data_IF_384508520419
#
_entry.id   IF_384508520419
#
_cell.length_a   1.000
_cell.length_b   1.000
_cell.length_c   1.000
_cell.angle_alpha   90.00
_cell.angle_beta   90.00
_cell.angle_gamma   90.00
#
_symmetry.space_group_name_H-M   'P 1'
#
loop_
_entity.id
_entity.type
_entity.pdbx_description
1 polymer ?
#
# COMPACT_ATOMS: atom_id res chain seq x y z
N UNK A 1 23.05 -15.07 -53.88
CA UNK A 1 24.27 -14.13 -54.33
C UNK A 1 23.80 -12.73 -54.02
N UNK A 2 24.59 -11.70 -53.10
CA UNK A 2 24.82 -10.36 -53.25
C UNK A 2 24.95 -9.89 -51.41
N UNK A 3 26.08 -9.16 -51.30
CA UNK A 3 26.71 -9.39 -50.20
C UNK A 3 27.45 -7.67 -49.91
N UNK A 4 27.48 -7.34 -48.57
CA UNK A 4 27.78 -6.32 -47.81
C UNK A 4 27.00 -5.12 -47.58
N UNK A 5 26.70 -4.10 -46.35
CA UNK A 5 27.91 -3.65 -46.11
C UNK A 5 27.33 -3.65 -44.31
N UNK A 6 28.12 -3.71 -43.54
CA UNK A 6 28.67 -3.48 -42.13
C UNK A 6 28.30 -1.98 -41.69
N UNK A 7 28.04 -0.93 -41.14
CA UNK A 7 28.11 -0.24 -40.49
C UNK A 7 27.79 -0.35 -38.73
N UNK A 8 29.05 -0.20 -37.74
CA UNK A 8 29.01 -0.64 -36.52
C UNK A 8 29.47 0.92 -36.14
N UNK A 9 28.56 1.37 -35.30
CA UNK A 9 29.41 2.52 -34.44
C UNK A 9 29.20 2.40 -32.30
N UNK A 10 30.06 2.39 -32.47
CA UNK A 10 30.78 2.16 -30.70
C UNK A 10 31.45 3.59 -31.05
N UNK A 11 30.40 4.28 -29.51
CA UNK A 11 31.00 5.29 -29.07
C UNK A 11 31.31 5.36 -27.86
N UNK A 12 32.69 4.85 -27.14
CA UNK A 12 33.08 4.76 -26.34
C UNK A 12 34.11 5.33 -25.84
N UNK A 13 34.32 6.85 -25.10
CA UNK A 13 35.31 7.59 -24.46
C UNK A 13 34.45 8.93 -24.12
N UNK A 14 35.30 9.44 -23.37
CA UNK A 14 36.52 9.34 -22.06
C UNK A 14 36.02 10.19 -20.44
N UNK A 15 36.24 9.14 -19.71
CA UNK A 15 36.89 9.90 -18.15
C UNK A 15 37.37 11.70 -18.14
N UNK A 16 36.43 12.20 -16.87
CA UNK A 16 37.66 12.71 -16.25
C UNK A 16 36.50 13.08 -14.35
N UNK A 17 37.95 12.72 -13.92
CA UNK A 17 37.75 12.54 -12.27
C UNK A 17 37.81 13.60 -11.97
N UNK A 18 37.20 14.17 -11.07
CA UNK A 18 37.78 15.34 -9.46
C UNK A 18 37.75 14.97 -8.71
N UNK A 19 38.37 13.87 -7.66
CA UNK A 19 38.38 13.95 -6.38
C UNK A 19 39.70 14.81 -5.59
N UNK A 20 39.06 16.08 -5.48
CA UNK A 20 39.90 16.81 -4.47
C UNK A 20 39.25 16.82 -3.15
N UNK A 21 40.57 15.88 -2.08
CA UNK A 21 40.76 15.72 -0.60
C UNK A 21 40.93 17.03 -0.29
N UNK A 22 40.37 18.18 0.40
CA UNK A 22 40.98 19.19 1.43
C UNK A 22 41.43 18.61 2.73
N UNK A 23 41.95 18.50 3.22
CA UNK A 23 42.70 18.45 4.89
C UNK A 23 43.09 19.35 5.12
N UNK A 24 42.97 20.32 6.24
CA UNK A 24 43.12 21.20 6.92
C UNK A 24 42.32 21.05 8.73
N UNK A 25 42.72 19.99 9.04
CA UNK A 25 44.08 20.58 10.37
C UNK A 25 43.46 21.23 12.23
N UNK A 26 43.37 20.26 12.61
CA UNK A 26 43.19 20.70 13.94
C UNK A 26 44.07 21.98 14.42
N UNK A 27 42.41 22.57 15.63
CA UNK A 27 42.91 23.76 16.25
C UNK A 27 41.61 23.61 17.72
N UNK A 28 42.41 22.67 18.69
CA UNK A 28 41.75 22.85 19.72
C UNK A 28 41.65 23.94 20.50
N UNK A 29 40.41 23.94 21.14
CA UNK A 29 40.45 24.71 22.05
C UNK A 29 38.89 24.36 22.76
N UNK A 30 39.22 23.63 24.31
CA UNK A 30 38.26 23.21 25.16
C UNK A 30 38.39 24.54 26.48
N UNK A 31 37.57 24.08 27.15
CA UNK A 31 36.56 24.94 27.01
C UNK A 31 36.02 25.75 27.84
N UNK A 32 35.05 26.26 28.23
CA UNK A 32 34.04 26.72 29.41
C UNK A 32 32.92 26.77 29.32
N UNK A 33 31.94 26.55 30.64
CA UNK A 33 31.01 26.12 31.50
C UNK A 33 29.67 26.99 31.07
N UNK A 34 28.90 26.85 30.57
CA UNK A 34 27.25 27.28 31.00
C UNK A 34 26.47 26.32 31.21
N UNK A 35 26.08 26.32 32.32
CA UNK A 35 25.16 25.29 33.16
C UNK A 35 23.51 25.70 31.90
N UNK A 36 23.49 24.39 31.86
CA UNK A 36 21.89 23.82 31.79
C UNK A 36 20.81 23.29 32.60
N UNK A 37 19.63 23.56 32.78
CA UNK A 37 18.86 22.75 33.68
C UNK A 37 18.28 21.46 33.55
N UNK A 38 18.37 20.65 34.53
CA UNK A 38 17.14 19.57 34.35
C UNK A 38 15.69 19.60 33.81
N UNK A 39 15.47 19.46 32.39
CA UNK A 39 13.84 19.07 32.55
C UNK A 39 13.86 17.50 32.51
N UNK A 40 13.52 17.18 33.48
CA UNK A 40 13.10 15.82 33.46
C UNK A 40 11.76 15.46 32.53
N UNK A 41 12.54 14.20 32.24
CA UNK A 41 11.71 13.95 30.55
C UNK A 41 11.13 12.46 31.41
N UNK A 42 9.82 12.85 31.67
CA UNK A 42 9.00 11.61 32.03
C UNK A 42 9.29 10.38 31.46
N UNK A 43 10.15 9.33 31.92
CA UNK A 43 10.60 7.85 31.53
C UNK A 43 9.46 6.86 30.77
N UNK A 44 9.55 6.94 28.99
CA UNK A 44 9.07 6.56 28.40
C UNK A 44 9.29 5.05 29.03
N UNK A 45 8.13 5.17 29.50
CA UNK A 45 7.50 3.08 29.79
C UNK A 45 7.48 2.09 28.30
N UNK A 46 8.28 1.18 28.06
CA UNK A 46 8.41 0.71 26.87
C UNK A 46 7.02 -0.20 26.48
N UNK A 47 6.22 0.74 25.79
CA UNK A 47 5.57 0.16 24.64
C UNK A 47 5.69 -0.62 24.13
N UNK A 48 5.24 -1.92 24.21
CA UNK A 48 5.69 -2.84 23.42
C UNK A 48 4.99 -3.33 22.21
N UNK A 49 5.12 -2.13 21.22
CA UNK A 49 4.32 -2.19 20.05
C UNK A 49 4.87 -2.92 18.67
N UNK A 50 4.72 -3.55 18.08
CA UNK A 50 5.25 -5.04 17.04
C UNK A 50 4.16 -4.19 16.17
N UNK A 51 5.14 -4.14 14.51
CA UNK A 51 4.94 -3.82 13.59
C UNK A 51 3.96 -4.74 12.97
N UNK A 52 3.03 -3.98 11.95
CA UNK A 52 1.59 -4.74 11.22
C UNK A 52 2.35 -4.84 9.81
N UNK A 53 2.40 -5.88 8.91
CA UNK A 53 2.58 -5.57 7.33
C UNK A 53 1.53 -6.48 6.85
N UNK A 54 1.67 -6.24 5.68
CA UNK A 54 0.59 -6.40 4.51
C UNK A 54 1.36 -7.66 4.64
N UNK A 55 0.06 -9.34 4.34
CA UNK A 55 0.00 -10.18 3.94
C UNK A 55 0.47 -10.14 2.88
N UNK A 56 1.46 -11.30 2.18
CA UNK A 56 2.55 -11.72 1.04
C UNK A 56 1.37 -12.58 0.50
N UNK A 57 0.59 -12.20 -0.93
CA UNK A 57 0.00 -13.20 -1.83
C UNK A 57 1.38 -13.53 -2.60
N UNK A 58 1.23 -15.20 -2.91
CA UNK A 58 2.29 -16.04 -3.72
C UNK A 58 1.66 -16.29 -5.26
N UNK A 59 1.90 -15.99 -6.39
CA UNK A 59 1.77 -16.42 -7.40
C UNK A 59 2.70 -17.85 -7.52
N UNK A 60 0.94 -18.96 -7.53
CA UNK A 60 1.38 -20.36 -7.91
C UNK A 60 0.84 -20.70 -9.47
N UNK A 61 1.18 -21.86 -9.92
CA UNK A 61 0.70 -22.92 -11.07
C UNK A 61 -0.52 -22.91 -11.00
N UNK A 62 -2.03 -22.56 -11.95
CA UNK A 62 -3.28 -23.38 -11.56
C UNK A 62 -2.89 -24.59 -11.48
N UNK A 63 -3.80 -25.53 -10.54
CA UNK A 63 -3.24 -26.99 -9.94
C UNK A 63 -4.75 -27.85 -10.70
N UNK A 64 -4.75 -28.74 -10.87
CA UNK A 64 -5.87 -29.84 -11.58
C UNK A 64 -6.79 -29.64 -10.66
N UNK A 65 -7.16 -29.09 -9.47
CA UNK A 65 -8.23 -28.68 -9.00
C UNK A 65 -9.34 -27.89 -9.45
N UNK A 66 -8.29 -26.62 -9.25
CA UNK A 66 -8.73 -25.44 -9.74
C UNK A 66 -9.46 -25.34 -11.54
N UNK A 67 -7.92 -26.05 -11.83
CA UNK A 67 -8.69 -26.54 -13.47
C UNK A 67 -9.97 -27.53 -14.01
N UNK A 68 -10.92 -28.12 -12.37
CA UNK A 68 -12.05 -28.52 -12.94
C UNK A 68 -12.95 -27.71 -12.20
N UNK A 69 -12.51 -26.86 -11.71
CA UNK A 69 -13.70 -25.83 -10.55
C UNK A 69 -13.99 -24.54 -11.62
N UNK A 70 -13.23 -24.24 -12.46
CA UNK A 70 -13.27 -23.07 -13.33
C UNK A 70 -13.30 -23.95 -14.56
N UNK A 71 -14.37 -24.02 -15.15
CA UNK A 71 -14.26 -23.71 -16.93
C UNK A 71 -13.86 -22.98 -17.74
N UNK A 72 -13.35 -21.44 -17.50
CA UNK A 72 -12.39 -20.75 -18.14
C UNK A 72 -11.22 -21.11 -18.43
N UNK A 73 -10.41 -20.26 -19.31
CA UNK A 73 -8.77 -20.71 -18.97
C UNK A 73 -8.12 -19.78 -17.79
N UNK A 74 -7.58 -20.29 -17.00
CA UNK A 74 -7.22 -19.43 -16.14
C UNK A 74 -5.83 -19.16 -16.49
N UNK A 75 -5.29 -17.90 -16.40
CA UNK A 75 -4.24 -17.27 -16.72
C UNK A 75 -3.33 -16.77 -15.13
N UNK A 76 -3.66 -16.90 -14.35
CA UNK A 76 -3.00 -16.40 -12.97
C UNK A 76 -3.96 -16.94 -12.08
N UNK A 77 -2.94 -17.33 -10.73
CA UNK A 77 -3.43 -17.88 -9.43
C UNK A 77 -2.55 -16.85 -8.41
N UNK A 78 -2.84 -16.47 -7.69
CA UNK A 78 -2.31 -15.83 -6.61
C UNK A 78 -3.05 -16.95 -5.16
N UNK A 79 -2.33 -17.16 -4.24
CA UNK A 79 -2.15 -18.23 -3.11
C UNK A 79 -2.05 -17.06 -1.88
N UNK A 80 -3.24 -16.71 -1.00
CA UNK A 80 -3.25 -16.01 0.23
C UNK A 80 -4.23 -16.30 0.90
N UNK A 81 -3.99 -16.26 2.57
CA UNK A 81 -5.54 -16.69 3.25
C UNK A 81 -5.76 -15.62 3.46
N UNK A 82 -7.50 -15.36 2.77
CA UNK A 82 -7.98 -14.59 2.82
C UNK A 82 -9.66 -14.96 3.92
N UNK A 83 -9.59 -15.98 4.35
CA UNK A 83 -10.38 -16.38 5.18
C UNK A 83 -10.31 -16.50 6.79
N UNK A 84 -8.76 -16.59 6.71
CA UNK A 84 -8.46 -16.09 8.22
C UNK A 84 -8.11 -17.32 9.33
N UNK A 85 -7.99 -18.66 7.97
CA UNK A 85 -8.03 -19.63 8.45
C UNK A 85 -6.49 -20.43 9.33
N UNK A 86 -5.49 -19.32 8.47
CA UNK A 86 -3.84 -20.04 8.19
C UNK A 86 -3.91 -21.06 7.71
N UNK A 87 -4.90 -21.07 6.48
CA UNK A 87 -4.45 -22.06 5.21
C UNK A 87 -5.06 -20.96 4.11
N UNK A 88 -4.09 -21.13 3.30
CA UNK A 88 -3.49 -20.28 1.78
C UNK A 88 -4.44 -20.40 1.15
N UNK A 89 -5.56 -19.56 0.72
CA UNK A 89 -7.04 -19.81 -0.60
C UNK A 89 -6.44 -19.42 -1.60
N UNK A 90 -7.37 -19.32 -2.76
CA UNK A 90 -6.53 -19.19 -4.27
C UNK A 90 -7.62 -18.19 -4.50
N UNK A 91 -7.22 -16.87 -5.25
CA UNK A 91 -7.42 -16.04 -6.05
C UNK A 91 -7.39 -16.31 -7.70
N UNK A 92 -8.53 -16.65 -8.36
CA UNK A 92 -8.02 -17.04 -10.17
C UNK A 92 -8.36 -15.90 -10.43
N UNK A 93 -7.57 -15.46 -11.74
CA UNK A 93 -7.70 -14.72 -12.82
C UNK A 93 -7.95 -15.53 -14.33
N UNK A 94 -9.37 -15.31 -15.09
CA UNK A 94 -9.75 -16.30 -16.11
C UNK A 94 -8.69 -15.02 -17.18
N UNK A 95 -8.41 -16.01 -18.71
CA UNK A 95 -8.56 -15.04 -19.89
C UNK A 95 -9.67 -13.87 -20.21
N UNK A 96 -9.19 -13.10 -20.40
CA UNK A 96 -10.19 -11.87 -20.91
C UNK A 96 -10.34 -11.90 -22.44
N UNK A 97 -12.27 -11.87 -22.40
CA UNK A 97 -12.69 -11.69 -23.72
C UNK A 97 -11.84 -10.28 -24.69
N UNK A 98 -12.64 -10.30 -25.89
CA UNK A 98 -12.08 -9.05 -26.79
C UNK A 98 -12.32 -7.67 -26.33
N UNK A 99 -13.46 -7.55 -25.66
CA UNK A 99 -13.37 -6.51 -24.52
C UNK A 99 -12.37 -6.19 -23.53
N UNK A 100 -11.98 -6.99 -23.28
CA UNK A 100 -10.66 -6.82 -21.98
C UNK A 100 -11.18 -7.04 -20.41
N UNK A 101 -12.46 -8.13 -20.65
CA UNK A 101 -13.62 -8.20 -19.60
C UNK A 101 -13.14 -9.74 -19.23
N UNK A 102 -12.66 -10.22 -17.74
CA UNK A 102 -12.42 -11.47 -17.45
C UNK A 102 -13.05 -11.77 -16.13
N UNK A 103 -12.90 -13.00 -15.35
CA UNK A 103 -13.45 -13.08 -14.22
C UNK A 103 -12.60 -13.44 -13.13
N UNK A 104 -12.59 -12.99 -12.14
CA UNK A 104 -11.73 -12.67 -10.44
C UNK A 104 -12.64 -14.16 -10.02
N UNK A 105 -12.52 -15.41 -9.56
CA UNK A 105 -12.53 -15.98 -8.39
C UNK A 105 -12.13 -16.17 -7.64
N UNK A 106 -12.45 -16.16 -6.23
CA UNK A 106 -11.87 -16.58 -5.14
C UNK A 106 -12.62 -17.31 -4.42
N UNK A 107 -11.62 -18.61 -4.42
CA UNK A 107 -11.86 -19.64 -4.12
C UNK A 107 -11.23 -20.20 -2.21
N UNK A 108 -12.06 -20.86 -1.46
CA UNK A 108 -11.05 -21.49 -0.17
C UNK A 108 -10.06 -22.41 -0.63
N UNK A 109 -9.35 -22.65 0.05
CA UNK A 109 -8.61 -23.59 0.15
C UNK A 109 -9.37 -24.94 0.69
N UNK A 110 -10.46 -25.20 0.41
CA UNK A 110 -11.46 -26.35 0.44
C UNK A 110 -12.32 -26.40 -1.03
N UNK A 111 -11.68 -25.61 -2.11
CA UNK A 111 -12.16 -25.89 -3.52
C UNK A 111 -13.49 -24.95 -3.73
N UNK A 112 -14.10 -24.12 -2.58
CA UNK A 112 -15.49 -23.43 -2.64
C UNK A 112 -15.37 -22.36 -3.13
N UNK A 113 -16.17 -21.60 -4.40
CA UNK A 113 -16.15 -20.40 -4.62
C UNK A 113 -16.91 -19.71 -3.43
N UNK A 114 -15.55 -18.79 -2.93
CA UNK A 114 -16.84 -17.46 -2.60
C UNK A 114 -16.75 -16.56 -3.10
N UNK A 115 -16.47 -16.06 -3.77
CA UNK A 115 -16.63 -14.61 -4.41
C UNK A 115 -16.60 -14.75 -5.83
N UNK A 116 -17.11 -14.37 -6.89
CA UNK A 116 -16.85 -14.32 -8.75
C UNK A 116 -17.14 -12.69 -8.60
N UNK A 117 -16.25 -12.01 -9.42
CA UNK A 117 -16.36 -10.44 -10.05
C UNK A 117 -15.70 -10.89 -11.05
N UNK A 118 -15.72 -9.69 -11.69
CA UNK A 118 -15.54 -8.95 -13.14
C UNK A 118 -13.66 -8.25 -12.71
N UNK A 119 -13.02 -9.03 -13.47
CA UNK A 119 -12.04 -8.08 -13.62
C UNK A 119 -11.03 -7.23 -15.04
N UNK A 120 -10.92 -6.59 -15.04
CA UNK A 120 -10.71 -5.64 -16.40
C UNK A 120 -9.45 -5.33 -16.81
N UNK A 121 -9.03 -5.32 -17.90
CA UNK A 121 -7.54 -5.17 -18.10
C UNK A 121 -7.29 -3.44 -18.48
N UNK A 122 -8.24 -2.56 -18.08
CA UNK A 122 -8.14 -1.36 -18.81
C UNK A 122 -8.38 -0.54 -17.30
N UNK A 123 -7.03 -0.01 -17.17
CA UNK A 123 -6.79 1.03 -15.78
C UNK A 123 -5.67 0.15 -15.22
N UNK A 124 -6.09 0.26 -13.68
CA UNK A 124 -5.06 -0.38 -12.90
C UNK A 124 -5.92 -0.97 -11.60
N UNK A 125 -5.52 -1.87 -10.97
CA UNK A 125 -5.90 -2.35 -9.86
C UNK A 125 -4.93 -2.92 -8.76
N UNK A 126 -4.31 -2.46 -7.89
CA UNK A 126 -3.92 -2.90 -6.36
C UNK A 126 -4.53 -3.44 -5.20
N UNK A 127 -4.08 -4.57 -4.79
CA UNK A 127 -4.91 -5.08 -3.74
C UNK A 127 -3.55 -5.38 -2.76
N UNK A 128 -3.77 -5.05 -1.33
CA UNK A 128 -3.07 -5.73 -0.17
C UNK A 128 -3.74 -6.48 0.54
N UNK A 129 -3.73 -7.10 1.36
CA UNK A 129 -4.34 -8.13 2.47
C UNK A 129 -3.67 -7.61 3.95
N UNK A 130 -4.64 -7.01 4.99
CA UNK A 130 -3.94 -6.57 6.54
C UNK A 130 -5.13 -7.26 7.26
N UNK A 131 -4.94 -7.93 8.47
CA UNK A 131 -5.78 -7.60 9.33
C UNK A 131 -5.96 -6.74 10.37
N UNK A 132 -6.68 -5.82 10.36
CA UNK A 132 -7.36 -4.23 10.94
C UNK A 132 -8.06 -4.20 12.27
N UNK A 133 -8.49 -5.46 12.53
CA UNK A 133 -9.29 -5.80 13.45
C UNK A 133 -9.26 -7.21 14.46
N UNK A 134 -10.21 -7.58 14.88
CA UNK A 134 -10.55 -8.41 16.14
C UNK A 134 -11.03 -9.59 15.23
N UNK A 135 -11.55 -9.95 14.28
CA UNK A 135 -12.08 -10.93 13.49
C UNK A 135 -10.81 -11.61 12.48
N UNK A 136 -10.81 -12.78 12.37
CA UNK A 136 -10.05 -13.46 11.51
C UNK A 136 -9.33 -12.97 9.93
N UNK A 137 -10.34 -12.62 8.95
CA UNK A 137 -10.42 -12.36 8.33
C UNK A 137 -10.33 -10.68 7.60
N UNK A 138 -8.49 -10.95 7.28
CA UNK A 138 -8.08 -9.39 6.53
C UNK A 138 -9.30 -8.63 5.92
N UNK A 139 -8.63 -7.44 6.25
CA UNK A 139 -9.12 -6.83 5.83
C UNK A 139 -8.75 -6.01 3.88
N UNK A 140 -9.15 -5.70 3.63
CA UNK A 140 -8.56 -5.01 1.86
C UNK A 140 -8.31 -4.20 1.69
N UNK A 141 -6.83 -3.46 1.85
CA UNK A 141 -6.73 -2.37 1.16
C UNK A 141 -6.91 -1.91 -0.39
N UNK A 142 -7.54 -1.45 -0.99
CA UNK A 142 -7.97 -1.59 -2.87
C UNK A 142 -7.25 -0.30 -3.12
N UNK A 143 -6.67 -0.21 -3.94
CA UNK A 143 -6.97 0.96 -5.04
C UNK A 143 -7.59 0.60 -6.37
N UNK A 144 -8.12 1.58 -6.66
CA UNK A 144 -8.57 1.06 -8.34
C UNK A 144 -8.71 2.36 -9.32
N UNK A 145 -8.19 2.67 -10.14
CA UNK A 145 -7.83 3.55 -11.01
C UNK A 145 -7.36 3.52 -12.52
N UNK A 146 -7.00 4.41 -12.86
CA UNK A 146 -6.86 5.18 -14.68
C UNK A 146 -5.68 6.18 -14.78
N UNK A 147 -5.85 6.96 -15.66
CA UNK A 147 -4.77 7.89 -15.72
C UNK A 147 -5.18 9.20 -15.63
N UNK A 148 -6.65 8.86 -14.90
CA UNK A 148 -7.04 10.68 -14.76
C UNK A 148 -7.04 10.48 -13.20
N UNK A 149 -6.64 9.20 -12.46
CA UNK A 149 -6.85 9.48 -10.76
C UNK A 149 -7.42 8.17 -10.24
N UNK A 150 -7.23 7.56 -8.98
CA UNK A 150 -7.43 6.32 -8.29
C UNK A 150 -8.60 7.02 -6.93
N UNK A 151 -9.32 6.00 -6.66
CA UNK A 151 -9.82 5.79 -5.58
C UNK A 151 -9.07 4.87 -4.54
N UNK A 152 -8.75 5.11 -3.23
CA UNK A 152 -7.82 4.08 -2.38
C UNK A 152 -9.40 4.31 -1.13
N UNK A 153 -9.28 2.55 -1.07
CA UNK A 153 -10.10 2.44 -0.40
C UNK A 153 -9.62 1.25 1.08
N UNK A 154 -10.37 1.20 2.02
CA UNK A 154 -10.09 0.11 3.19
C UNK A 154 -11.58 -0.89 3.38
N UNK A 155 -11.45 -2.19 2.66
CA UNK A 155 -12.65 -2.95 2.44
C UNK A 155 -12.23 -3.84 3.43
N UNK A 156 -13.96 -4.21 4.19
CA UNK A 156 -14.62 -5.10 4.59
C UNK A 156 -14.70 -6.82 3.89
N UNK A 157 -14.34 -7.53 4.14
CA UNK A 157 -14.77 -8.97 3.42
C UNK A 157 -16.13 -9.68 3.97
N UNK A 158 -17.29 -9.51 3.22
CA UNK A 158 -18.72 -10.33 3.46
C UNK A 158 -18.09 -11.60 2.48
N UNK A 159 -17.93 -12.65 3.54
CA UNK A 159 -17.15 -14.09 3.02
C UNK A 159 -18.82 -14.67 2.61
N UNK A 160 -20.02 -14.43 3.37
CA UNK A 160 -20.65 -15.05 3.36
C UNK A 160 -21.59 -14.48 1.99
N UNK A 161 -21.75 -13.34 2.04
CA UNK A 161 -22.48 -12.37 0.76
C UNK A 161 -21.70 -12.68 -0.29
N UNK A 162 -20.48 -12.94 -0.38
CA UNK A 162 -19.36 -12.97 -1.60
C UNK A 162 -19.10 -11.74 -2.04
N UNK A 163 -19.31 -10.58 -0.86
CA UNK A 163 -19.36 -8.83 -1.93
C UNK A 163 -18.53 -8.55 -0.74
N UNK A 164 -17.41 -7.50 -1.24
CA UNK A 164 -16.92 -6.27 -0.39
C UNK A 164 -17.44 -4.95 0.16
N UNK A 165 -17.41 -4.71 1.31
CA UNK A 165 -18.21 -3.58 1.87
C UNK A 165 -16.91 -2.30 2.01
N UNK A 166 -16.92 -1.57 2.01
CA UNK A 166 -15.92 -0.47 2.01
C UNK A 166 -16.00 0.35 2.93
N UNK A 167 -15.64 0.29 4.04
CA UNK A 167 -15.33 0.47 5.03
C UNK A 167 -14.60 2.22 5.41
N UNK A 168 -13.50 2.58 4.37
CA UNK A 168 -13.44 3.65 4.55
C UNK A 168 -12.60 3.71 3.24
N UNK A 169 -12.72 5.09 2.39
CA UNK A 169 -12.31 6.07 2.00
C UNK A 169 -10.84 6.93 2.13
N UNK A 170 -9.71 6.57 1.72
CA UNK A 170 -8.18 7.30 2.24
C UNK A 170 -7.50 8.43 1.58
N UNK A 171 -6.57 9.00 1.64
CA UNK A 171 -6.07 10.05 1.21
C UNK A 171 -4.06 9.08 1.60
N UNK A 172 -3.75 8.31 0.27
CA UNK A 172 -2.56 7.27 0.65
C UNK A 172 -1.46 8.04 0.87
N UNK A 173 -0.70 8.60 1.72
CA UNK A 173 0.44 9.44 2.07
C UNK A 173 2.24 8.12 2.50
N UNK A 174 3.20 8.43 1.50
CA UNK A 174 4.71 7.52 1.44
C UNK A 174 4.71 8.80 2.69
N UNK A 175 5.60 7.95 3.78
CA UNK A 175 7.04 8.28 4.42
C UNK A 175 7.61 8.41 3.96
N UNK A 176 9.05 8.83 3.28
CA UNK A 176 10.57 8.83 2.97
C UNK A 176 11.38 9.60 3.43
N UNK A 177 12.05 9.29 4.05
CA UNK A 177 13.21 10.82 4.88
C UNK A 177 12.24 11.41 5.54
N UNK A 178 12.07 11.22 5.91
CA UNK A 178 10.93 12.50 6.83
C UNK A 178 9.99 13.24 6.10
N UNK A 179 10.10 13.03 5.07
CA UNK A 179 8.93 13.60 4.18
C UNK A 179 7.66 13.17 4.00
N UNK A 180 7.05 13.82 3.51
CA UNK A 180 5.62 13.18 2.94
C UNK A 180 5.40 13.29 1.18
N UNK A 181 4.71 12.51 0.53
CA UNK A 181 4.77 11.75 -0.46
C UNK A 181 3.09 11.60 -0.72
N UNK A 182 2.71 11.88 -1.95
CA UNK A 182 1.30 11.23 -2.34
C UNK A 182 1.90 9.95 -2.56
N UNK A 183 0.73 8.84 -2.28
CA UNK A 183 1.32 7.14 -2.51
C UNK A 183 0.45 6.98 -3.55
N UNK A 184 1.42 6.88 -4.58
CA UNK A 184 0.78 6.13 -5.64
C UNK A 184 0.26 4.68 -5.33
N UNK A 185 -0.27 4.06 -5.97
CA UNK A 185 -0.50 2.38 -5.91
C UNK A 185 0.68 1.68 -6.13
N UNK A 186 1.85 2.08 -7.07
CA UNK A 186 3.05 1.47 -7.19
C UNK A 186 4.06 1.41 -6.61
N UNK A 187 4.19 3.02 -5.62
CA UNK A 187 5.32 2.85 -4.95
C UNK A 187 4.85 2.62 -3.28
N UNK A 188 3.73 1.83 -3.54
CA UNK A 188 3.11 1.56 -1.85
C UNK A 188 4.07 0.34 -1.49
N UNK A 189 4.22 -0.03 -0.43
CA UNK A 189 5.23 -1.36 0.36
C UNK A 189 4.43 -1.84 1.11
N UNK A 190 4.22 -1.16 2.46
CA UNK A 190 3.58 -1.37 3.24
C UNK A 190 2.85 -0.26 3.82
N UNK A 191 1.62 -0.72 4.49
CA UNK A 191 1.13 0.25 5.72
C UNK A 191 2.02 0.56 7.02
N UNK A 192 1.66 1.53 7.40
CA UNK A 192 2.31 1.69 8.65
C UNK A 192 1.76 1.61 10.12
N UNK A 193 1.49 0.45 10.01
CA UNK A 193 0.52 -0.18 11.13
C UNK A 193 1.43 -0.84 12.87
N UNK A 194 0.29 -0.69 13.74
CA UNK A 194 1.14 -1.22 15.23
C UNK A 194 0.00 -2.00 16.10
N UNK A 195 0.28 -3.29 16.45
CA UNK A 195 -0.27 -3.43 17.47
C UNK A 195 0.10 -2.84 18.49
N UNK A 196 -1.10 -2.46 19.15
CA UNK A 196 -0.60 -1.90 20.53
C UNK A 196 -1.73 -2.58 21.60
N UNK A 197 -1.07 -3.70 22.56
CA UNK A 197 -2.03 -5.02 22.90
C UNK A 197 -3.07 -5.41 22.08
N UNK A 198 -3.92 -5.77 22.34
CA UNK A 198 -5.34 -6.23 21.67
C UNK A 198 -5.73 -5.22 20.16
N UNK A 199 -5.12 -4.02 20.19
CA UNK A 199 -5.32 -3.77 19.04
C UNK A 199 -4.46 -3.58 17.66
N UNK A 200 -5.13 -3.11 16.85
CA UNK A 200 -4.50 -2.83 15.91
C UNK A 200 -4.76 -1.26 15.17
N UNK A 201 -3.76 -0.31 15.25
CA UNK A 201 -3.76 1.02 14.76
C UNK A 201 -2.88 1.21 13.59
N UNK A 202 -3.95 2.30 12.97
CA UNK A 202 -2.80 3.08 11.85
C UNK A 202 -2.34 4.14 11.89
N UNK A 203 -1.46 4.59 12.01
CA UNK A 203 -0.54 5.96 11.66
C UNK A 203 -0.95 6.58 10.72
N UNK A 204 -1.84 7.66 10.93
CA UNK A 204 -2.96 8.62 10.31
C UNK A 204 -2.75 9.52 10.67
N UNK A 205 -3.32 10.65 9.62
CA UNK A 205 -4.27 12.23 10.12
C UNK A 205 -5.01 12.21 9.75
N UNK A 206 -6.08 12.81 10.90
CA UNK A 206 -7.54 13.34 10.23
C UNK A 206 -7.28 14.98 10.89
N UNK A 207 -6.60 15.96 10.20
CA UNK A 207 -6.37 17.24 10.20
C UNK A 207 -5.53 17.47 8.93
N UNK A 208 -5.79 17.61 7.90
CA UNK A 208 -5.11 18.19 6.48
C UNK A 208 -5.78 18.97 5.80
N UNK A 209 -4.91 19.03 4.92
CA UNK A 209 -5.79 20.68 3.74
C UNK A 209 -5.04 19.53 2.35
N UNK A 210 -5.47 18.56 1.71
CA UNK A 210 -5.14 18.09 0.74
C UNK A 210 -6.25 17.64 -0.33
N UNK A 211 -5.61 18.83 -1.24
CA UNK A 211 -6.30 18.54 -2.79
C UNK A 211 -5.76 17.09 -3.13
N UNK A 212 -6.72 16.70 -3.96
CA UNK A 212 -6.76 15.55 -4.52
C UNK A 212 -6.48 15.61 -6.00
N UNK A 213 -5.25 14.94 -6.91
CA UNK A 213 -5.67 15.26 -8.02
C UNK A 213 -6.72 14.41 -9.00
N UNK A 214 -7.03 15.53 -9.26
CA UNK A 214 -8.14 14.89 -10.95
C UNK A 214 -9.32 14.37 -10.08
N UNK A 215 -9.64 14.20 -9.06
CA UNK A 215 -10.97 13.25 -7.94
C UNK A 215 -11.81 14.14 -7.09
N UNK A 216 -11.74 15.38 -7.57
CA UNK A 216 -12.34 16.27 -6.77
C UNK A 216 -14.08 16.27 -6.34
N UNK A 217 -14.88 15.52 -7.65
CA UNK A 217 -15.97 15.36 -7.85
C UNK A 217 -16.62 13.76 -6.85
N UNK A 218 -15.21 13.14 -6.41
CA UNK A 218 -15.89 11.56 -5.95
C UNK A 218 -15.57 11.93 -4.72
N UNK A 219 -16.19 13.12 -3.56
CA UNK A 219 -16.01 12.77 -1.55
C UNK A 219 -16.90 11.88 -1.64
N UNK A 220 -16.61 11.13 -0.51
CA UNK A 220 -17.58 9.84 -0.08
C UNK A 220 -18.57 10.78 0.75
N UNK A 221 -20.31 9.79 0.13
CA UNK A 221 -20.77 10.78 1.01
C UNK A 221 -20.96 10.44 2.46
N UNK A 222 -20.29 9.35 3.18
CA UNK A 222 -20.68 8.62 4.09
C UNK A 222 -19.48 9.22 4.92
N UNK A 223 -18.62 9.92 4.50
CA UNK A 223 -17.17 10.39 5.35
C UNK A 223 -17.32 12.08 5.43
N UNK A 224 -17.16 12.88 6.40
CA UNK A 224 -17.16 13.93 6.36
C UNK A 224 -15.52 14.75 5.77
N UNK A 225 -14.78 13.88 6.07
CA UNK A 225 -13.35 13.89 5.82
C UNK A 225 -12.64 12.65 5.59
N UNK A 226 -11.71 12.43 4.31
CA UNK A 226 -11.34 11.38 3.66
C UNK A 226 -9.59 11.65 4.85
N UNK A 227 -9.64 10.37 5.70
CA UNK A 227 -8.14 10.66 6.39
C UNK A 227 -6.91 9.91 5.52
N UNK A 228 -6.06 10.49 6.14
CA UNK A 228 -4.84 10.53 5.32
C UNK A 228 -4.14 8.94 6.33
N UNK A 229 -3.45 8.18 5.64
CA UNK A 229 -3.45 7.08 5.84
C UNK A 229 -1.54 7.12 5.63
N UNK A 230 -0.77 6.63 6.61
CA UNK A 230 0.64 6.83 6.48
C UNK A 230 0.95 5.35 5.75
N UNK A 231 1.98 5.46 4.87
CA UNK A 231 2.34 4.11 4.11
C UNK A 231 4.20 4.21 4.07
N UNK A 232 4.59 2.64 3.98
CA UNK A 232 6.20 2.85 4.05
C UNK A 232 6.37 2.94 2.07
N UNK A 233 7.38 2.93 1.49
CA UNK A 233 7.21 2.98 0.10
C UNK A 233 8.54 3.55 -0.88
N UNK A 234 8.36 4.00 -1.93
CA UNK A 234 9.67 4.94 -2.71
C UNK A 234 9.18 5.61 -3.17
N UNK A 235 8.98 7.05 -3.30
CA UNK A 235 8.28 7.81 -4.36
C UNK A 235 8.85 7.85 -5.66
N UNK A 236 7.85 7.92 -6.77
CA UNK A 236 8.40 8.09 -7.97
C UNK A 236 8.42 9.23 -8.59
N UNK A 237 7.30 10.13 -7.86
CA UNK A 237 7.00 11.44 -7.99
C UNK A 237 7.01 12.39 -7.07
N UNK A 238 7.15 13.63 -7.42
CA UNK A 238 7.47 14.69 -6.56
C UNK A 238 6.15 15.15 -6.42
N UNK A 239 5.35 15.41 -4.86
CA UNK A 239 3.87 15.79 -4.80
C UNK A 239 4.26 17.42 -3.84
N UNK A 240 3.43 18.13 -4.29
CA UNK A 240 2.92 18.98 -4.00
C UNK A 240 3.19 19.16 -2.68
N UNK A 241 3.58 20.62 -1.57
CA UNK A 241 3.49 20.64 -0.25
C UNK A 241 1.71 20.19 0.21
N UNK A 242 1.77 19.39 0.44
CA UNK A 242 0.39 19.03 1.65
C UNK A 242 0.60 19.50 3.08
N UNK A 243 -0.23 20.20 3.03
CA UNK A 243 -0.55 20.73 4.92
C UNK A 243 -1.37 19.10 5.32
N UNK A 244 -0.18 18.41 6.39
CA UNK A 244 -0.90 17.14 7.13
C UNK A 244 -0.25 17.69 8.34
N UNK A 245 -1.54 17.91 9.67
CA UNK A 245 -1.18 17.60 11.03
C UNK A 245 -1.67 16.78 11.81
N UNK A 246 -1.13 16.72 12.91
CA UNK A 246 -1.64 15.69 14.25
C UNK A 246 -2.35 14.36 13.74
N UNK A 247 -0.56 13.81 13.19
CA UNK A 247 -0.67 12.48 12.93
C UNK A 247 -0.46 11.98 14.50
N UNK A 248 -1.26 10.60 14.52
CA UNK A 248 -1.50 9.88 15.67
C UNK A 248 -2.19 8.54 15.25
N UNK A 249 -1.69 7.51 16.03
CA UNK A 249 -2.26 6.35 16.17
C UNK A 249 -3.42 6.13 16.33
N UNK A 250 -4.52 5.06 15.66
CA UNK A 250 -6.14 5.33 15.87
C UNK A 250 -6.19 3.57 15.22
N UNK A 251 -6.99 3.27 15.60
CA UNK A 251 -7.63 2.14 15.12
C UNK A 251 -8.76 2.31 14.37
N UNK A 252 -8.53 1.44 13.31
CA UNK A 252 -9.48 1.30 11.71
C UNK A 252 -11.09 1.85 12.31
N UNK A 253 -11.94 0.99 13.67
CA UNK A 253 -13.07 1.47 14.02
C UNK A 253 -13.17 3.30 14.68
N UNK A 254 -12.36 3.47 15.14
CA UNK A 254 -11.52 5.16 15.83
C UNK A 254 -11.76 6.14 14.60
N UNK A 255 -11.04 5.52 13.60
CA UNK A 255 -10.94 6.37 12.32
C UNK A 255 -12.18 6.79 11.79
N UNK A 256 -13.42 5.32 11.26
CA UNK A 256 -14.61 5.29 10.91
C UNK A 256 -15.16 6.21 11.70
N UNK A 257 -15.55 5.91 13.42
CA UNK A 257 -16.20 6.88 13.93
C UNK A 257 -15.87 8.45 13.67
N UNK A 258 -14.92 8.85 13.62
CA UNK A 258 -14.09 10.26 13.51
C UNK A 258 -14.93 10.82 12.35
N UNK A 259 -14.58 9.93 11.53
CA UNK A 259 -14.57 10.50 9.92
C UNK A 259 -15.87 10.36 9.64
N UNK A 260 -16.94 9.54 10.05
CA UNK A 260 -18.44 9.35 9.11
C UNK A 260 -18.91 10.94 9.73
N UNK A 261 -19.93 10.64 8.52
CA UNK A 261 -20.95 11.87 8.72
C UNK A 261 -22.29 11.37 9.59
#
# INVERSE_FOLDING_TARGET
MKQKYILFIFLTALLISCKDTVKQENNAIKPDSIKQEEKNTPSVTTDSSTAVYFIKTKMIPATDELKKRITEKIESVESVDFTGDKIPDYICKTAVDSLGIGNEYWISSEYKTIKKAKHYTDGFNYRWFINLDDDPEPEIFETNGDEDGADYTIRDQDLIAGKDKILLYINPFIIENQKKYWGYSWDVKNIIARKNGTNIELFCSLNHKVIRDGNEENDPKSQKIMPVIFFTGHHTQESGNHFIKKEQWLSLKEIIKQTKR
#
